data_IF_397975245646
#
_entry.id   IF_397975245646
#
_cell.length_a   1.000
_cell.length_b   1.000
_cell.length_c   1.000
_cell.angle_alpha   90.00
_cell.angle_beta   90.00
_cell.angle_gamma   90.00
#
_symmetry.space_group_name_H-M   'P 1'
#
loop_
_entity.id
_entity.type
_entity.pdbx_description
1 polymer ?
#
# COMPACT_ATOMS: atom_id res chain seq x y z
N UNK A 1 24.04 -27.46 27.23
CA UNK A 1 22.86 -27.09 27.88
C UNK A 1 21.60 -26.88 27.09
N UNK A 2 21.56 -27.62 25.39
CA UNK A 2 20.62 -29.02 26.06
C UNK A 2 19.33 -28.86 26.88
N UNK A 3 18.26 -28.90 25.52
CA UNK A 3 16.75 -28.93 26.06
C UNK A 3 15.84 -27.19 25.03
N UNK A 4 14.57 -28.29 24.54
CA UNK A 4 13.98 -26.86 24.18
C UNK A 4 12.72 -27.51 22.78
N UNK A 5 12.42 -28.53 23.04
CA UNK A 5 11.66 -28.89 21.36
C UNK A 5 10.75 -28.53 21.86
N UNK A 6 9.44 -27.54 20.83
CA UNK A 6 8.52 -26.90 20.71
C UNK A 6 7.91 -26.39 19.60
N UNK A 7 8.23 -26.87 18.17
CA UNK A 7 8.15 -26.50 16.85
C UNK A 7 7.44 -27.52 16.73
N UNK A 8 6.33 -27.65 17.10
CA UNK A 8 5.45 -28.91 16.50
C UNK A 8 3.67 -27.92 16.39
N UNK A 9 3.22 -26.34 16.13
CA UNK A 9 1.65 -26.41 16.75
C UNK A 9 1.81 -25.23 15.95
N UNK A 10 1.75 -24.47 14.52
CA UNK A 10 1.25 -23.39 14.33
C UNK A 10 0.89 -23.99 12.64
N UNK A 11 0.12 -25.60 12.30
CA UNK A 11 -0.28 -25.69 10.84
C UNK A 11 -1.66 -26.14 11.62
N UNK A 12 -2.43 -25.58 11.64
CA UNK A 12 -4.07 -25.65 11.61
C UNK A 12 -4.71 -23.90 11.61
N UNK A 13 -5.40 -23.78 10.84
CA UNK A 13 -5.96 -24.62 9.68
C UNK A 13 -6.29 -23.73 7.86
N UNK A 14 -5.69 -24.19 7.47
CA UNK A 14 -6.12 -23.79 5.90
C UNK A 14 -6.83 -24.81 5.60
N UNK A 15 -8.44 -24.44 4.89
CA UNK A 15 -9.50 -25.06 4.04
C UNK A 15 -8.88 -26.25 3.43
N UNK A 16 -9.21 -27.52 3.91
CA UNK A 16 -10.00 -28.59 3.72
C UNK A 16 -9.95 -28.99 1.85
N UNK A 17 -9.05 -29.06 1.05
CA UNK A 17 -8.98 -29.80 -0.57
C UNK A 17 -9.57 -31.04 -0.46
N UNK A 18 -10.29 -31.58 0.47
CA UNK A 18 -11.00 -32.89 0.10
C UNK A 18 -12.89 -33.04 -0.74
N UNK A 19 -12.55 -32.27 -1.78
CA UNK A 19 -14.07 -32.68 -2.52
C UNK A 19 -13.21 -33.10 -4.49
N UNK A 20 -12.32 -33.68 -4.56
CA UNK A 20 -12.03 -34.58 -6.12
C UNK A 20 -13.01 -36.00 -5.15
N UNK A 21 -13.71 -36.27 -6.35
CA UNK A 21 -14.15 -37.78 -6.41
C UNK A 21 -15.59 -37.39 -5.68
N UNK A 22 -16.89 -37.31 -6.20
CA UNK A 22 -17.97 -37.56 -6.46
C UNK A 22 -17.93 -36.35 -7.77
N UNK A 23 -18.91 -36.71 -8.95
CA UNK A 23 -19.94 -36.66 -9.32
C UNK A 23 -19.83 -36.94 -11.27
N UNK A 24 -19.39 -38.11 -11.49
CA UNK A 24 -19.39 -38.32 -12.61
C UNK A 24 -20.00 -39.17 -13.21
N UNK A 25 -21.31 -39.24 -12.67
CA UNK A 25 -22.56 -40.02 -12.94
C UNK A 25 -23.72 -38.84 -13.09
N UNK A 26 -23.35 -37.91 -14.29
CA UNK A 26 -24.75 -37.32 -14.42
C UNK A 26 -24.71 -36.69 -15.88
N UNK A 27 -23.58 -37.50 -16.96
CA UNK A 27 -23.43 -37.15 -18.03
C UNK A 27 -24.54 -37.44 -19.33
N UNK A 28 -25.06 -38.48 -18.97
CA UNK A 28 -26.29 -39.23 -20.53
C UNK A 28 -28.03 -38.73 -20.40
N UNK A 29 -28.00 -38.19 -19.77
CA UNK A 29 -29.45 -37.85 -19.83
C UNK A 29 -29.89 -36.43 -20.21
N UNK A 30 -29.18 -35.57 -20.33
CA UNK A 30 -29.43 -33.97 -20.26
C UNK A 30 -28.90 -33.27 -21.81
N UNK A 31 -29.53 -34.01 -23.19
CA UNK A 31 -29.06 -33.50 -24.41
C UNK A 31 -30.13 -32.77 -25.20
N UNK A 32 -31.46 -32.95 -25.26
CA UNK A 32 -32.07 -31.59 -25.96
C UNK A 32 -32.38 -30.06 -25.65
N UNK A 33 -32.12 -29.81 -24.11
CA UNK A 33 -32.09 -28.25 -23.65
C UNK A 33 -31.22 -27.17 -23.75
N UNK A 34 -29.82 -28.16 -24.32
CA UNK A 34 -28.22 -27.18 -24.67
C UNK A 34 -28.69 -25.81 -25.59
N UNK A 35 -29.18 -26.08 -26.44
CA UNK A 35 -29.32 -25.63 -28.13
C UNK A 35 -30.58 -24.17 -27.67
N UNK A 36 -31.26 -24.38 -26.91
CA UNK A 36 -31.64 -23.10 -26.28
C UNK A 36 -31.36 -22.13 -25.83
N UNK A 37 -30.61 -22.72 -24.25
CA UNK A 37 -29.40 -22.20 -23.64
C UNK A 37 -28.44 -21.34 -24.40
N UNK A 38 -28.04 -22.12 -25.18
CA UNK A 38 -27.04 -21.02 -25.59
C UNK A 38 -26.41 -19.41 -26.83
N UNK A 39 -28.06 -19.21 -27.12
CA UNK A 39 -28.39 -18.06 -27.61
C UNK A 39 -28.94 -16.77 -26.56
N UNK A 40 -29.34 -17.11 -25.44
CA UNK A 40 -29.61 -16.21 -24.40
C UNK A 40 -28.50 -15.74 -24.14
N UNK A 41 -27.46 -16.72 -23.65
CA UNK A 41 -26.18 -16.42 -22.95
C UNK A 41 -25.09 -15.31 -23.87
N UNK A 42 -25.42 -15.52 -25.12
CA UNK A 42 -24.90 -14.34 -25.91
C UNK A 42 -25.13 -12.90 -26.23
N UNK A 43 -26.73 -12.86 -26.18
CA UNK A 43 -27.24 -11.70 -25.98
C UNK A 43 -26.83 -10.94 -24.71
N UNK A 44 -26.87 -11.50 -23.39
CA UNK A 44 -26.90 -11.37 -22.06
C UNK A 44 -25.29 -10.33 -21.36
N UNK A 45 -24.18 -10.99 -22.07
CA UNK A 45 -23.24 -10.45 -21.80
C UNK A 45 -22.53 -8.68 -22.50
N UNK A 46 -23.69 -7.99 -23.07
CA UNK A 46 -23.12 -6.76 -23.76
C UNK A 46 -23.55 -5.66 -23.00
N UNK A 47 -24.15 -5.88 -21.68
CA UNK A 47 -24.08 -4.62 -20.43
C UNK A 47 -23.19 -4.48 -19.39
N UNK A 48 -22.39 -4.98 -19.36
CA UNK A 48 -21.33 -4.25 -18.49
C UNK A 48 -19.91 -4.04 -18.87
N UNK A 49 -20.61 -2.14 -19.12
CA UNK A 49 -19.36 -1.35 -19.30
C UNK A 49 -20.30 -0.30 -18.93
N UNK A 50 -18.90 0.55 -18.21
CA UNK A 50 -19.58 1.71 -17.43
C UNK A 50 -19.58 1.73 -16.29
N UNK A 51 -18.54 1.27 -15.17
CA UNK A 51 -18.44 1.34 -14.30
C UNK A 51 -17.17 0.66 -13.25
N UNK A 52 -16.25 0.59 -13.83
CA UNK A 52 -14.75 0.66 -13.30
C UNK A 52 -14.67 1.70 -12.75
N UNK A 53 -14.22 1.85 -11.67
CA UNK A 53 -14.57 2.42 -10.31
C UNK A 53 -13.30 3.61 -10.65
N UNK A 54 -13.76 4.36 -9.83
CA UNK A 54 -12.80 5.52 -9.49
C UNK A 54 -11.10 5.40 -9.64
N UNK A 55 -10.71 6.20 -10.15
CA UNK A 55 -8.88 5.95 -10.35
C UNK A 55 -8.49 6.07 -9.08
N UNK A 56 -7.43 5.06 -8.95
CA UNK A 56 -6.74 5.08 -7.38
C UNK A 56 -5.84 6.44 -6.64
N UNK A 57 -6.41 6.70 -5.68
CA UNK A 57 -5.60 8.10 -5.58
C UNK A 57 -4.07 7.57 -5.09
N UNK A 58 -3.13 8.04 -6.08
CA UNK A 58 -1.57 7.38 -5.53
C UNK A 58 -1.31 6.12 -5.25
N UNK A 59 -1.28 5.26 -6.01
CA UNK A 59 -1.04 3.89 -5.54
C UNK A 59 0.47 3.73 -5.27
N UNK A 60 1.52 4.34 -5.74
CA UNK A 60 2.88 4.84 -5.11
C UNK A 60 2.95 5.01 -4.25
N UNK A 61 2.37 6.27 -3.41
CA UNK A 61 2.46 6.62 -2.24
C UNK A 61 1.81 5.91 -0.89
N UNK A 62 0.87 4.70 -1.68
CA UNK A 62 0.34 3.67 -0.39
C UNK A 62 1.83 2.95 -0.33
N UNK A 63 2.63 2.39 -1.51
CA UNK A 63 3.21 1.48 -1.07
C UNK A 63 4.38 2.08 -0.48
N UNK A 64 4.77 3.37 -0.93
CA UNK A 64 6.03 4.08 -0.14
C UNK A 64 6.09 4.14 1.44
N UNK A 65 4.66 4.78 1.44
CA UNK A 65 4.43 4.37 3.08
C UNK A 65 4.39 3.26 3.78
N UNK A 66 3.01 2.43 3.48
CA UNK A 66 3.02 0.57 3.61
C UNK A 66 5.09 -0.07 3.93
N UNK A 67 5.61 0.31 2.81
CA UNK A 67 6.77 -0.69 3.03
C UNK A 67 7.72 -0.15 4.23
N UNK A 68 7.79 1.79 4.01
CA UNK A 68 8.39 2.15 5.60
C UNK A 68 7.59 1.29 6.62
N UNK A 69 6.74 1.42 6.85
CA UNK A 69 6.19 0.25 8.23
C UNK A 69 6.18 -0.89 7.67
N UNK A 70 6.38 -1.72 6.99
CA UNK A 70 6.59 -3.21 7.19
C UNK A 70 8.60 -3.04 7.16
N UNK A 71 8.87 -2.43 7.08
CA UNK A 71 10.55 -2.40 7.57
C UNK A 71 10.89 -2.13 8.79
N UNK A 72 9.75 -0.89 9.15
CA UNK A 72 10.05 -0.24 10.85
C UNK A 72 9.31 -1.13 11.91
N UNK A 73 8.56 -2.58 11.38
CA UNK A 73 7.84 -3.21 12.32
C UNK A 73 8.18 -4.10 13.49
N UNK A 74 9.18 -4.41 13.05
CA UNK A 74 10.69 -5.38 13.47
C UNK A 74 11.22 -4.82 14.72
N UNK A 75 11.14 -3.13 14.59
CA UNK A 75 12.16 -2.57 16.17
C UNK A 75 10.98 -2.40 16.85
N UNK A 76 9.86 -2.88 16.79
CA UNK A 76 8.66 -3.07 17.90
C UNK A 76 8.38 -3.91 18.39
N UNK A 77 7.98 -4.28 19.73
CA UNK A 77 7.49 -5.46 20.10
C UNK A 77 6.52 -5.93 20.07
N UNK A 78 5.57 -5.25 19.54
CA UNK A 78 3.93 -6.08 19.13
C UNK A 78 4.23 -7.05 17.77
N UNK A 79 5.48 -6.94 16.88
CA UNK A 79 5.37 -7.43 15.53
C UNK A 79 6.63 -8.43 15.85
N UNK A 80 7.89 -7.88 17.00
CA UNK A 80 8.44 -9.26 17.41
C UNK A 80 8.90 -10.15 17.79
N UNK A 81 9.42 -11.65 17.52
CA UNK A 81 10.78 -11.45 16.68
C UNK A 81 10.27 -12.04 15.50
N UNK A 82 9.00 -12.76 15.09
CA UNK A 82 8.86 -13.40 13.98
C UNK A 82 8.04 -12.27 12.61
N UNK A 83 8.21 -11.40 12.85
CA UNK A 83 7.58 -10.29 11.51
C UNK A 83 8.31 -10.77 10.06
N UNK A 84 7.07 -11.14 9.16
CA UNK A 84 7.92 -11.18 8.27
C UNK A 84 7.70 -10.10 7.31
N UNK A 85 8.71 -9.26 6.95
CA UNK A 85 9.24 -8.21 6.61
C UNK A 85 8.49 -8.12 4.81
N UNK A 86 8.86 -9.44 4.30
CA UNK A 86 8.72 -9.56 2.98
C UNK A 86 7.44 -9.89 2.84
N UNK A 87 7.06 -10.97 4.17
CA UNK A 87 5.25 -10.95 3.20
C UNK A 87 4.30 -10.11 3.69
N UNK A 88 4.85 -9.25 4.54
CA UNK A 88 3.95 -7.54 4.71
C UNK A 88 4.48 -6.81 3.34
N UNK A 89 5.59 -6.47 2.76
CA UNK A 89 5.57 -5.81 1.46
C UNK A 89 4.49 -6.38 0.50
N UNK A 90 4.66 -7.75 0.48
CA UNK A 90 3.91 -8.45 -1.05
C UNK A 90 2.68 -8.44 -0.76
N UNK A 91 1.51 -8.20 0.66
CA UNK A 91 0.41 -8.04 0.71
C UNK A 91 0.14 -6.56 0.56
N UNK A 92 1.36 -5.09 0.96
CA UNK A 92 1.33 -3.73 0.42
C UNK A 92 0.98 -3.73 -0.61
N UNK A 93 1.75 -4.32 -1.69
CA UNK A 93 1.98 -4.02 -2.87
C UNK A 93 0.68 -4.12 -3.16
N UNK A 94 -0.08 -5.50 -3.22
CA UNK A 94 -1.55 -5.77 -3.45
C UNK A 94 -2.66 -4.79 -3.10
N UNK A 95 -2.72 -4.86 -2.04
CA UNK A 95 -3.67 -3.54 -1.15
C UNK A 95 -3.89 -2.07 -2.23
N UNK A 96 -2.26 -1.54 -2.08
CA UNK A 96 -1.91 -0.61 -2.07
C UNK A 96 -2.47 0.00 -3.81
N UNK A 97 -3.33 -1.14 -4.55
CA UNK A 97 -3.46 -1.20 -6.24
C UNK A 97 -4.64 -0.27 -5.82
N UNK A 98 -5.04 -0.40 -4.54
CA UNK A 98 -6.64 0.35 -4.44
C UNK A 98 -6.38 2.08 -4.36
N UNK A 99 -5.34 2.85 -4.14
CA UNK A 99 -4.39 3.78 -4.00
C UNK A 99 -4.57 4.06 -2.22
N UNK A 100 -3.97 5.62 -1.83
CA UNK A 100 -4.23 6.14 -0.38
C UNK A 100 -5.71 6.37 0.03
N UNK A 101 -6.23 5.66 1.16
CA UNK A 101 -7.35 5.88 1.72
C UNK A 101 -8.06 7.72 1.64
N UNK A 102 -7.61 8.32 0.68
CA UNK A 102 -7.62 9.83 0.96
C UNK A 102 -8.47 10.48 0.16
N UNK A 103 -8.93 11.50 0.24
CA UNK A 103 -10.09 12.43 -1.27
C UNK A 103 -9.57 13.13 -2.04
N UNK A 104 -8.16 13.40 -2.02
CA UNK A 104 -7.34 13.94 -3.22
C UNK A 104 -6.05 13.24 -2.48
N UNK A 105 -5.01 13.41 -3.63
CA UNK A 105 -3.48 13.02 -3.32
C UNK A 105 -2.86 14.19 -2.75
N UNK A 106 -2.18 13.61 -1.74
CA UNK A 106 -1.58 14.55 -0.58
C UNK A 106 0.30 15.07 -1.04
N UNK A 107 0.40 14.63 -2.64
CA UNK A 107 1.44 14.81 -3.01
C UNK A 107 2.86 14.21 -2.45
N UNK A 108 3.97 13.58 -3.18
CA UNK A 108 4.98 13.44 -2.53
C UNK A 108 5.93 14.33 -1.32
N UNK A 109 5.64 15.28 -1.40
CA UNK A 109 6.65 16.17 0.11
C UNK A 109 5.96 15.52 1.11
N UNK A 110 4.56 15.44 0.95
CA UNK A 110 4.12 15.08 2.26
C UNK A 110 4.32 13.29 2.23
N UNK A 111 4.22 12.52 1.14
CA UNK A 111 4.15 11.22 1.35
C UNK A 111 5.82 10.97 1.75
N UNK A 112 6.78 11.60 1.45
CA UNK A 112 8.01 11.64 1.94
C UNK A 112 8.46 12.65 3.35
N UNK A 113 7.47 12.90 3.71
CA UNK A 113 7.79 13.42 5.23
C UNK A 113 7.63 12.96 6.48
N UNK A 114 6.13 11.84 5.60
CA UNK A 114 5.95 10.42 6.44
C UNK A 114 6.47 9.58 6.35
N UNK A 115 6.87 8.72 5.19
CA UNK A 115 7.85 7.99 5.24
C UNK A 115 9.49 7.95 6.23
N UNK A 116 9.91 9.72 6.17
CA UNK A 116 11.23 9.66 7.10
C UNK A 116 10.49 9.45 8.35
N UNK A 117 9.36 9.91 8.64
CA UNK A 117 8.95 10.11 10.45
C UNK A 117 9.26 8.46 10.83
N UNK A 118 8.50 7.49 9.97
CA UNK A 118 8.18 6.00 9.89
C UNK A 118 9.59 5.48 10.48
N UNK A 119 10.68 6.04 9.44
CA UNK A 119 12.30 5.87 9.37
C UNK A 119 12.97 6.25 10.79
N UNK A 120 12.78 7.52 10.74
CA UNK A 120 13.02 7.77 12.30
C UNK A 120 12.52 7.21 13.67
N UNK A 121 11.51 7.04 13.58
CA UNK A 121 10.93 6.18 14.84
C UNK A 121 10.73 4.83 14.71
N UNK A 122 11.55 4.16 13.66
CA UNK A 122 11.86 2.71 13.93
C UNK A 122 13.73 2.84 14.32
N UNK A 123 14.57 4.10 13.74
CA UNK A 123 15.74 4.21 14.53
C UNK A 123 15.71 4.32 16.19
N UNK A 124 14.44 5.32 16.26
CA UNK A 124 14.41 5.32 18.04
C UNK A 124 14.06 4.10 18.47
N UNK A 125 12.93 3.47 18.28
CA UNK A 125 12.12 2.06 17.99
C UNK A 125 13.43 1.30 18.74
N UNK A 126 14.48 0.99 18.26
CA UNK A 126 15.85 -0.16 17.69
C UNK A 126 16.22 0.54 18.89
N UNK A 127 17.19 1.65 19.17
CA UNK A 127 17.69 1.95 20.09
C UNK A 127 16.96 2.19 21.55
N UNK A 128 15.61 2.36 21.93
CA UNK A 128 14.92 2.24 23.46
C UNK A 128 15.25 3.52 23.40
N UNK A 129 15.06 5.04 22.43
CA UNK A 129 14.83 5.99 22.87
C UNK A 129 13.76 6.62 23.12
N UNK A 130 13.36 7.49 24.14
CA UNK A 130 11.90 7.88 24.67
C UNK A 130 12.49 8.96 25.13
N UNK A 131 11.81 10.30 25.25
CA UNK A 131 11.31 10.90 23.77
C UNK A 131 11.66 10.22 22.51
N UNK A 132 11.13 10.07 21.23
CA UNK A 132 11.89 10.05 20.21
C UNK A 132 11.16 11.32 19.64
N UNK A 133 12.48 12.17 19.57
CA UNK A 133 12.38 13.59 17.99
C UNK A 133 11.93 13.61 16.69
N UNK A 134 10.86 13.56 16.28
CA UNK A 134 10.70 13.65 14.87
C UNK A 134 9.77 14.66 14.18
N UNK A 135 11.05 15.35 13.22
CA UNK A 135 10.79 16.80 13.48
C UNK A 135 10.92 17.88 14.05
N UNK A 136 10.16 19.08 14.39
CA UNK A 136 9.94 19.75 15.78
C UNK A 136 9.27 18.68 16.81
N UNK A 137 9.12 17.63 17.01
CA UNK A 137 8.25 17.24 18.15
C UNK A 137 8.99 16.45 18.23
N UNK A 138 8.45 16.02 19.64
CA UNK A 138 9.11 14.67 20.54
C UNK A 138 8.10 13.72 20.79
N UNK A 139 8.00 12.31 20.54
CA UNK A 139 7.13 11.55 20.29
C UNK A 139 7.42 10.70 21.89
N UNK A 140 6.17 10.36 22.73
CA UNK A 140 6.73 9.39 24.02
C UNK A 140 6.77 7.98 23.69
N UNK A 141 6.27 7.62 22.54
CA UNK A 141 6.62 6.44 21.72
C UNK A 141 6.46 6.23 20.56
N UNK A 142 7.82 5.45 19.94
CA UNK A 142 7.87 5.80 18.63
C UNK A 142 6.86 4.83 17.84
N UNK A 143 6.54 3.75 18.55
CA UNK A 143 5.95 1.97 18.03
C UNK A 143 4.48 2.46 17.64
N UNK A 144 3.81 3.74 18.56
CA UNK A 144 2.63 3.89 18.52
C UNK A 144 2.73 4.77 16.56
N UNK A 145 4.13 5.45 16.16
CA UNK A 145 3.77 5.92 14.94
C UNK A 145 3.85 5.22 13.67
N UNK A 146 4.62 3.90 14.19
CA UNK A 146 4.98 3.02 13.19
C UNK A 146 3.93 2.05 13.45
N UNK A 147 2.88 2.07 14.19
CA UNK A 147 1.45 1.53 14.12
C UNK A 147 0.37 2.16 13.82
N UNK A 148 -0.16 3.63 14.29
CA UNK A 148 -1.09 4.30 14.13
C UNK A 148 -0.43 5.35 13.26
N UNK A 149 0.58 5.70 11.71
CA UNK A 149 0.80 6.54 11.76
C UNK A 149 -0.62 7.59 11.36
N UNK A 150 -1.31 7.90 10.82
CA UNK A 150 -2.62 8.74 10.97
C UNK A 150 -2.38 9.50 12.12
N UNK A 151 -2.11 9.59 13.13
CA UNK A 151 -2.33 9.67 14.41
C UNK A 151 -0.90 10.96 14.61
N UNK A 152 -0.32 11.34 13.48
CA UNK A 152 0.51 12.08 13.69
C UNK A 152 0.20 13.00 12.54
N UNK A 153 0.65 13.91 12.78
CA UNK A 153 1.07 15.28 11.77
C UNK A 153 1.57 15.06 10.68
N UNK A 154 2.69 14.42 10.68
CA UNK A 154 3.44 13.85 9.34
C UNK A 154 2.83 13.18 8.45
N UNK A 155 1.77 12.00 8.69
CA UNK A 155 1.10 11.15 8.03
C UNK A 155 -0.59 11.18 8.22
N UNK A 156 -0.87 12.30 8.60
CA UNK A 156 -2.34 12.67 9.51
C UNK A 156 -3.31 13.08 7.91
N UNK A 157 -2.59 12.91 7.02
CA UNK A 157 -3.92 13.22 5.43
C UNK A 157 -4.21 11.75 4.94
N UNK A 158 -4.23 10.47 6.03
CA UNK A 158 -4.58 9.13 5.95
C UNK A 158 -5.68 9.24 6.64
N UNK A 159 -5.79 10.16 7.59
CA UNK A 159 -7.50 9.82 7.79
C UNK A 159 -8.29 11.27 7.47
N UNK A 160 -8.42 11.45 6.37
CA UNK A 160 -8.65 12.51 5.69
C UNK A 160 -10.24 11.57 4.72
N UNK A 161 -9.64 10.63 5.08
CA UNK A 161 -11.27 9.66 3.91
C UNK A 161 -12.33 9.93 4.33
N UNK A 162 -12.75 9.86 5.94
CA UNK A 162 -14.28 10.26 6.22
C UNK A 162 -14.49 11.56 6.02
N UNK A 163 -14.72 12.98 5.14
CA UNK A 163 -14.96 14.01 4.77
C UNK A 163 -17.05 13.88 4.77
N UNK A 164 -17.29 13.12 6.13
CA UNK A 164 -18.80 13.57 6.01
C UNK A 164 -18.97 15.00 5.58
N UNK A 165 -19.51 15.05 4.28
CA UNK A 165 -20.83 16.46 3.97
C UNK A 165 -20.67 18.04 4.62
N UNK A 166 -19.30 17.97 4.92
CA UNK A 166 -18.80 19.41 5.77
C UNK A 166 -18.23 19.98 3.89
N UNK A 167 -18.99 21.00 3.47
CA UNK A 167 -18.33 22.33 2.42
C UNK A 167 -17.11 22.71 3.34
N UNK A 168 -15.79 22.68 3.81
CA UNK A 168 -15.01 22.37 3.44
C UNK A 168 -13.80 22.73 2.35
N UNK A 169 -14.59 23.90 1.90
CA UNK A 169 -13.06 24.37 0.45
C UNK A 169 -12.31 23.44 0.65
N UNK A 170 -11.02 22.79 -0.63
CA UNK A 170 -10.45 22.32 -0.11
C UNK A 170 -9.04 23.36 -0.13
N UNK A 171 -8.10 23.45 0.59
CA UNK A 171 -7.07 24.21 0.64
C UNK A 171 -6.75 24.87 -0.67
N UNK A 172 -7.13 26.24 -0.72
CA UNK A 172 -6.23 26.91 -2.28
C UNK A 172 -4.96 25.94 -2.58
N UNK A 173 -4.77 24.98 -3.64
CA UNK A 173 -3.81 24.28 -4.31
C UNK A 173 -3.28 25.60 -4.94
N UNK A 174 -2.03 26.22 -4.18
CA UNK A 174 -1.52 27.32 -4.89
C UNK A 174 -0.78 27.02 -5.92
N UNK A 175 -1.32 27.35 -6.69
CA UNK A 175 -1.16 27.15 -8.64
C UNK A 175 0.68 27.23 -8.48
N UNK A 176 0.98 25.70 -9.02
CA UNK A 176 2.20 25.55 -9.26
C UNK A 176 2.95 26.85 -10.07
N UNK A 177 3.78 27.47 -9.15
CA UNK A 177 4.69 28.23 -9.52
C UNK A 177 5.70 27.74 -10.49
N UNK A 178 5.57 27.54 -11.93
CA UNK A 178 6.27 27.05 -12.65
C UNK A 178 7.91 27.30 -12.47
N UNK A 179 8.60 26.40 -12.51
CA UNK A 179 10.34 27.02 -12.61
C UNK A 179 10.18 27.20 -13.85
N UNK A 180 11.24 28.83 -13.87
CA UNK A 180 11.07 29.35 -15.34
C UNK A 180 11.69 28.17 -16.36
N UNK A 181 11.94 27.30 -17.31
CA UNK A 181 12.35 26.62 -18.26
C UNK A 181 14.22 27.66 -18.34
N UNK A 182 15.31 27.12 -17.87
CA UNK A 182 16.31 27.37 -17.96
C UNK A 182 16.71 26.52 -19.30
N UNK A 183 16.72 27.33 -20.55
CA UNK A 183 17.07 26.56 -21.99
C UNK A 183 18.43 26.84 -21.70
N UNK A 184 19.37 25.72 -21.77
CA UNK A 184 20.49 25.62 -21.70
C UNK A 184 21.19 25.65 -22.77
N UNK A 185 21.69 27.20 -23.22
CA UNK A 185 22.68 27.26 -24.42
C UNK A 185 23.78 26.14 -24.67
N UNK A 186 23.28 25.05 -25.57
CA UNK A 186 24.90 24.20 -25.94
C UNK A 186 25.73 24.68 -26.76
N UNK A 187 26.90 25.12 -25.60
CA UNK A 187 28.43 25.61 -26.27
C UNK A 187 28.87 24.36 -26.70
N UNK A 188 28.70 23.58 -28.30
CA UNK A 188 29.64 23.38 -28.50
C UNK A 188 30.99 23.57 -28.93
N UNK A 189 31.79 22.83 -28.27
CA UNK A 189 33.25 22.86 -28.56
C UNK A 189 34.05 21.57 -29.27
N UNK A 190 34.18 21.81 -30.86
CA UNK A 190 34.89 21.46 -30.92
C UNK A 190 36.32 22.06 -30.90
N UNK A 191 37.01 20.62 -30.27
CA UNK A 191 38.38 20.58 -30.21
C UNK A 191 39.60 20.13 -31.01
N UNK A 192 39.89 20.14 -32.25
CA UNK A 192 40.40 19.57 -32.98
C UNK A 192 41.94 19.93 -32.29
N UNK A 193 42.63 18.82 -32.95
CA UNK A 193 43.76 18.52 -33.46
C UNK A 193 45.36 18.43 -32.30
N UNK A 194 46.37 17.32 -33.14
CA UNK A 194 47.83 17.01 -33.25
C UNK A 194 47.77 16.09 -32.17
N UNK A 195 48.92 15.60 -32.41
CA UNK A 195 49.92 15.07 -33.51
C UNK A 195 50.25 13.44 -33.09
#
# INVERSE_FOLDING_TARGET
MAGGKAFLHCLQTWPNRRTVLRAQFMRRFWRPWVFVAQTVLMVGLGRIGLGCGTDPVNPEGCKDIEFARCEAAPACPAFSPDFDVTGCKRFYRDQCLKGLQTASDPGNPRIDACTRAIQKASECAHNQIAPCSIGSREIPDPCALITNPEDFTECGFLDDYYGEDSGGQPPPQDASTEPPVQQEAGTDTDAAAKE
#
